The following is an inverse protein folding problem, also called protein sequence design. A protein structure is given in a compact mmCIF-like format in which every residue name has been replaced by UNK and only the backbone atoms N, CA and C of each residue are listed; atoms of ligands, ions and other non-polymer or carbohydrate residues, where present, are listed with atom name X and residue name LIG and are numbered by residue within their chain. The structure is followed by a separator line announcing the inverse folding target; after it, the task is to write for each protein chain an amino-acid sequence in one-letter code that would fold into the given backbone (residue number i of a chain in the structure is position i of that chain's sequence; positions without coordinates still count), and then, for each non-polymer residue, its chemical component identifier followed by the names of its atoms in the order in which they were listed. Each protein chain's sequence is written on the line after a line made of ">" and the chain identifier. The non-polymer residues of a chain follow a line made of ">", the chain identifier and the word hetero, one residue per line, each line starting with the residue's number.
data_IF_481796676777
#
_entry.id   IF_481796676777
#
_cell.length_a   1.000
_cell.length_b   1.000
_cell.length_c   1.000
_cell.angle_alpha   90.00
_cell.angle_beta   90.00
_cell.angle_gamma   90.00
#
_symmetry.space_group_name_H-M   'P 1'
#
loop_
_entity.id
_entity.type
_entity.pdbx_description
1 polymer ?
#
# COMPACT_ATOMS: atom_id res chain seq x y z
N UNK A 1 -1.84 -24.48 28.02
CA UNK A 1 -2.16 -24.41 26.91
C UNK A 1 -0.92 -24.95 25.98
N UNK A 2 -1.33 -25.26 24.52
CA UNK A 2 -0.54 -25.69 23.43
C UNK A 2 0.21 -24.45 22.76
N UNK A 3 1.59 -24.63 23.06
CA UNK A 3 2.25 -23.34 22.44
C UNK A 3 2.18 -23.56 20.49
N UNK A 4 2.33 -22.58 20.28
CA UNK A 4 2.08 -23.10 18.48
C UNK A 4 3.16 -22.22 17.76
N UNK A 5 3.34 -22.65 16.50
CA UNK A 5 4.47 -22.35 15.77
C UNK A 5 3.92 -20.81 15.41
N UNK A 6 4.96 -19.53 15.72
CA UNK A 6 4.47 -18.08 15.58
C UNK A 6 5.52 -17.35 14.58
N UNK A 7 4.86 -16.53 13.99
CA UNK A 7 6.13 -14.97 13.22
C UNK A 7 5.40 -14.18 14.12
N UNK A 8 6.57 -13.39 14.63
CA UNK A 8 5.96 -12.03 14.81
C UNK A 8 6.87 -11.08 13.95
N UNK A 9 5.73 -10.25 13.62
CA UNK A 9 6.47 -8.96 12.35
C UNK A 9 6.20 -7.69 13.07
N UNK A 10 7.12 -7.15 12.75
CA UNK A 10 7.46 -6.01 13.89
C UNK A 10 8.15 -4.67 12.95
N UNK A 11 7.60 -3.63 12.38
CA UNK A 11 8.63 -2.32 12.20
C UNK A 11 10.14 -2.86 12.58
N UNK A 12 11.10 -2.50 11.81
CA UNK A 12 12.76 -2.53 12.16
C UNK A 12 12.92 -0.91 12.55
N UNK A 13 13.90 -0.67 13.63
CA UNK A 13 14.12 0.10 14.07
C UNK A 13 15.29 1.27 13.20
N UNK A 14 14.87 2.19 13.44
CA UNK A 14 14.91 3.55 12.42
C UNK A 14 14.13 4.16 12.51
N UNK A 15 14.14 5.45 10.99
CA UNK A 15 13.55 6.31 11.06
C UNK A 15 13.14 6.68 9.39
N UNK A 16 11.95 6.97 9.42
CA UNK A 16 10.96 7.47 8.49
C UNK A 16 10.82 6.27 7.33
N UNK A 17 10.59 6.58 5.81
CA UNK A 17 10.06 5.73 4.75
C UNK A 17 10.92 4.68 4.45
N UNK A 18 12.39 4.55 5.15
CA UNK A 18 12.81 3.11 4.34
C UNK A 18 12.83 2.33 5.41
N UNK A 19 12.38 2.13 6.70
CA UNK A 19 11.98 1.28 7.56
C UNK A 19 11.54 -0.13 6.70
N UNK A 20 12.63 -0.89 7.01
CA UNK A 20 12.48 -2.32 6.90
C UNK A 20 10.94 -2.92 8.30
N UNK A 21 11.25 -4.77 7.85
CA UNK A 21 10.55 -5.38 8.95
C UNK A 21 11.40 -6.27 9.60
N UNK A 22 10.88 -6.40 10.97
CA UNK A 22 11.45 -7.30 11.32
C UNK A 22 10.92 -8.85 11.51
N UNK A 23 11.22 -10.24 11.25
CA UNK A 23 9.85 -11.00 11.01
C UNK A 23 11.00 -12.04 12.31
N UNK A 24 10.28 -12.25 12.91
CA UNK A 24 11.05 -13.23 13.98
C UNK A 24 10.09 -14.19 13.76
N UNK A 25 10.49 -15.91 14.13
CA UNK A 25 10.32 -17.11 14.70
C UNK A 25 10.11 -17.13 16.07
N UNK A 26 9.14 -17.57 16.57
CA UNK A 26 8.82 -17.97 17.75
C UNK A 26 7.56 -19.09 18.09
N UNK A 27 7.00 -19.06 19.51
CA UNK A 27 6.03 -20.19 19.67
C UNK A 27 4.66 -18.73 20.26
N UNK A 28 3.59 -18.62 20.19
CA UNK A 28 2.39 -18.02 20.33
C UNK A 28 1.98 -18.92 21.27
N UNK A 29 1.57 -18.18 22.54
CA UNK A 29 0.97 -18.71 23.64
C UNK A 29 -0.51 -18.44 23.86
N UNK A 30 -1.63 -18.63 24.40
CA UNK A 30 -2.99 -18.80 24.73
C UNK A 30 -3.41 -17.28 24.48
N UNK A 31 -2.39 -16.29 24.72
CA UNK A 31 -3.12 -15.03 24.94
C UNK A 31 -2.06 -14.03 22.97
N UNK A 32 -1.69 -14.56 22.39
CA UNK A 32 -0.74 -14.75 21.42
C UNK A 32 0.33 -14.09 21.32
N UNK A 33 1.00 -13.93 22.97
CA UNK A 33 2.37 -13.26 22.86
C UNK A 33 3.43 -14.57 22.37
N UNK A 34 3.89 -13.94 21.09
CA UNK A 34 4.96 -14.69 20.56
C UNK A 34 6.70 -14.85 21.16
N UNK A 35 7.07 -15.67 21.53
CA UNK A 35 7.93 -15.71 22.28
C UNK A 35 9.25 -16.68 21.33
N UNK A 36 10.74 -15.97 21.13
CA UNK A 36 11.51 -16.16 21.05
C UNK A 36 11.86 -18.11 21.97
N UNK A 37 12.39 -19.40 20.67
CA UNK A 37 12.77 -20.03 21.43
C UNK A 37 14.83 -19.57 22.15
N UNK A 38 14.21 -20.25 22.97
CA UNK A 38 15.61 -20.49 23.69
C UNK A 38 16.96 -20.64 23.01
N UNK A 39 16.43 -22.03 22.10
CA UNK A 39 17.31 -22.92 21.21
C UNK A 39 16.62 -24.18 20.72
N UNK A 40 17.07 -24.46 19.32
CA UNK A 40 16.57 -25.19 18.29
C UNK A 40 16.78 -26.28 18.31
N UNK A 41 16.84 -27.76 18.62
CA UNK A 41 17.27 -28.98 18.77
C UNK A 41 17.10 -29.37 17.52
N UNK A 42 18.35 -29.91 16.45
CA UNK A 42 17.88 -31.19 16.05
C UNK A 42 18.27 -32.21 16.18
N UNK A 43 17.50 -33.49 16.09
CA UNK A 43 17.78 -34.61 16.01
C UNK A 43 17.08 -35.79 15.23
N UNK A 44 17.75 -37.12 15.37
CA UNK A 44 17.15 -37.91 14.23
C UNK A 44 15.81 -38.43 14.10
N UNK A 45 14.72 -38.32 15.11
CA UNK A 45 13.49 -38.09 15.55
C UNK A 45 12.38 -36.70 14.90
N UNK A 46 13.30 -35.42 14.40
CA UNK A 46 12.80 -34.09 14.05
C UNK A 46 13.58 -32.82 15.02
N UNK A 47 13.27 -31.97 14.32
CA UNK A 47 13.71 -30.41 15.28
C UNK A 47 12.80 -30.17 16.13
N UNK A 48 12.89 -29.79 17.57
CA UNK A 48 12.36 -29.03 19.11
C UNK A 48 13.07 -28.03 18.70
N UNK A 49 11.86 -26.82 19.66
CA UNK A 49 12.25 -25.61 20.22
C UNK A 49 12.06 -25.96 21.83
N UNK A 50 13.13 -25.52 22.53
CA UNK A 50 12.90 -25.20 23.79
C UNK A 50 12.30 -23.57 23.90
N UNK A 51 11.23 -23.24 24.94
CA UNK A 51 10.94 -22.42 25.03
C UNK A 51 11.04 -22.61 26.65
N UNK A 52 11.50 -21.77 27.55
CA UNK A 52 11.52 -21.53 28.84
C UNK A 52 12.04 -23.29 29.57
N UNK A 53 11.04 -23.93 30.09
CA UNK A 53 11.33 -25.09 30.47
C UNK A 53 11.16 -26.64 29.54
N UNK A 54 9.95 -25.66 28.20
CA UNK A 54 9.63 -26.79 27.18
C UNK A 54 10.22 -27.46 26.05
N UNK A 55 9.97 -28.20 25.20
CA UNK A 55 10.38 -29.22 24.58
C UNK A 55 9.28 -28.64 23.32
N UNK A 56 8.88 -28.05 22.08
CA UNK A 56 7.97 -27.99 21.34
C UNK A 56 8.34 -28.54 19.84
N UNK A 57 7.74 -29.58 19.58
CA UNK A 57 8.68 -30.04 18.15
C UNK A 57 7.83 -28.68 17.07
N UNK A 58 8.84 -29.16 16.25
CA UNK A 58 8.94 -28.09 14.88
C UNK A 58 8.33 -29.29 13.73
N UNK A 59 7.23 -28.54 13.33
CA UNK A 59 6.73 -29.49 12.11
C UNK A 59 7.84 -29.65 10.93
N UNK A 60 8.19 -30.82 10.64
CA UNK A 60 8.97 -31.50 9.69
C UNK A 60 8.59 -30.78 8.19
N UNK A 61 8.01 -30.02 7.85
CA UNK A 61 7.46 -29.10 6.35
C UNK A 61 7.97 -27.76 6.84
N UNK A 62 7.71 -27.17 7.89
CA UNK A 62 8.29 -25.90 8.42
C UNK A 62 9.62 -25.80 8.49
N UNK A 63 10.55 -26.35 9.50
CA UNK A 63 12.00 -26.94 9.35
C UNK A 63 12.93 -26.87 8.12
N UNK A 64 12.34 -27.57 7.15
CA UNK A 64 12.48 -27.83 6.02
C UNK A 64 12.80 -26.50 4.89
N UNK A 65 11.70 -26.14 4.92
CA UNK A 65 10.78 -24.50 4.02
C UNK A 65 11.75 -23.40 4.89
N UNK A 66 12.26 -23.69 5.91
CA UNK A 66 12.13 -21.92 6.89
C UNK A 66 13.38 -22.14 7.78
N UNK A 67 14.03 -22.97 7.30
CA UNK A 67 15.55 -23.16 7.64
C UNK A 67 16.58 -21.61 8.15
N UNK A 68 16.76 -21.29 7.10
CA UNK A 68 17.53 -19.96 7.27
C UNK A 68 16.47 -19.19 9.01
N UNK A 69 15.31 -19.24 8.89
CA UNK A 69 14.60 -18.10 9.86
C UNK A 69 14.68 -19.34 11.18
N UNK A 70 14.54 -20.32 11.16
CA UNK A 70 14.68 -21.28 12.46
C UNK A 70 16.23 -20.96 13.19
N UNK A 71 17.05 -20.81 12.00
CA UNK A 71 18.73 -20.53 12.25
C UNK A 71 19.39 -19.15 13.22
N UNK A 72 18.81 -18.23 12.39
CA UNK A 72 18.62 -17.02 12.99
C UNK A 72 18.05 -16.44 14.36
N UNK A 73 16.43 -17.06 13.84
CA UNK A 73 15.61 -16.47 14.67
C UNK A 73 15.35 -15.66 14.19
N UNK A 74 15.99 -14.89 13.67
CA UNK A 74 15.11 -13.89 13.06
C UNK A 74 15.72 -13.21 11.72
N UNK A 75 14.19 -12.78 10.74
CA UNK A 75 15.30 -12.39 9.33
C UNK A 75 14.49 -10.50 9.45
N UNK A 76 16.00 -9.86 8.74
CA UNK A 76 15.48 -8.41 8.50
C UNK A 76 14.86 -8.17 7.07
N UNK A 77 13.91 -7.35 6.66
CA UNK A 77 13.86 -7.10 5.24
C UNK A 77 13.08 -5.92 4.87
N UNK A 78 14.01 -5.21 3.92
CA UNK A 78 14.00 -4.26 3.94
C UNK A 78 13.08 -3.33 3.36
N UNK A 79 12.59 -2.18 2.79
CA UNK A 79 11.36 -1.72 2.91
C UNK A 79 10.92 -1.88 1.58
N UNK A 80 11.47 -1.82 0.55
CA UNK A 80 11.31 -2.69 -0.98
C UNK A 80 10.65 -4.49 -0.95
N UNK A 81 10.97 -4.86 0.23
CA UNK A 81 10.15 -6.43 0.32
C UNK A 81 8.93 -6.68 0.94
N UNK A 82 8.44 -5.47 1.82
CA UNK A 82 7.16 -5.09 2.78
C UNK A 82 6.17 -6.23 1.55
N UNK A 83 6.01 -5.23 0.66
CA UNK A 83 4.82 -5.67 -0.86
C UNK A 83 5.09 -7.32 -0.62
N UNK A 84 6.28 -7.37 -1.49
CA UNK A 84 6.14 -9.18 -1.60
C UNK A 84 5.64 -9.78 -0.62
N UNK A 85 6.22 -9.57 0.56
CA UNK A 85 5.93 -10.38 1.93
C UNK A 85 4.80 -10.30 2.25
N UNK A 86 3.97 -9.27 2.32
CA UNK A 86 2.24 -9.28 2.91
C UNK A 86 1.43 -10.39 1.81
N UNK A 87 1.94 -9.93 0.21
CA UNK A 87 1.09 -10.81 -0.13
C UNK A 87 1.29 -11.79 -0.94
N UNK A 88 2.99 -12.26 -0.57
CA UNK A 88 3.36 -13.96 -1.12
C UNK A 88 3.57 -14.90 0.22
N UNK A 89 4.52 -14.17 0.60
CA UNK A 89 5.70 -14.78 1.51
C UNK A 89 4.80 -15.03 2.94
N UNK A 90 4.47 -14.29 3.60
CA UNK A 90 3.13 -14.03 4.69
C UNK A 90 2.16 -15.27 4.50
N UNK A 91 1.79 -15.12 3.04
CA UNK A 91 0.46 -16.57 2.92
C UNK A 91 1.07 -17.83 2.76
N UNK A 92 2.29 -17.54 2.42
CA UNK A 92 2.55 -18.72 2.29
C UNK A 92 3.40 -19.35 3.46
N UNK A 93 3.63 -18.75 4.25
CA UNK A 93 4.42 -18.68 5.79
C UNK A 93 3.62 -19.16 6.52
N UNK A 94 1.93 -18.67 6.49
CA UNK A 94 0.81 -18.53 7.15
C UNK A 94 0.08 -20.44 6.93
N UNK A 95 0.32 -21.00 6.34
CA UNK A 95 -0.13 -22.34 6.38
C UNK A 95 0.61 -23.17 7.37
N UNK A 96 1.27 -22.50 7.67
CA UNK A 96 2.61 -23.33 9.15
C UNK A 96 2.66 -22.76 10.26
N UNK A 97 2.56 -21.03 10.13
CA UNK A 97 2.73 -20.25 11.80
C UNK A 97 1.57 -19.73 11.77
N UNK A 98 1.26 -19.66 13.46
CA UNK A 98 0.48 -18.25 13.32
C UNK A 98 1.55 -16.63 12.67
N UNK A 99 0.51 -16.13 11.97
CA UNK A 99 0.75 -14.52 11.87
C UNK A 99 0.56 -13.76 12.88
N UNK A 100 1.40 -12.98 13.42
CA UNK A 100 1.17 -11.97 14.61
C UNK A 100 2.20 -10.79 14.25
N UNK A 101 0.84 -9.59 13.67
CA UNK A 101 1.72 -8.68 13.34
C UNK A 101 2.05 -7.45 14.83
N UNK A 102 3.00 -7.26 15.24
CA UNK A 102 2.84 -6.57 16.01
C UNK A 102 3.32 -5.05 15.70
N UNK A 103 2.47 -4.03 16.66
CA UNK A 103 2.52 -2.78 17.18
C UNK A 103 2.20 -1.68 15.16
N UNK A 104 3.07 -0.89 15.17
CA UNK A 104 3.25 -0.51 13.53
C UNK A 104 3.24 -1.39 12.39
N UNK A 105 3.14 -2.68 12.56
CA UNK A 105 3.70 -3.55 11.81
C UNK A 105 1.81 -3.62 11.40
N UNK A 106 0.83 -4.11 12.35
CA UNK A 106 -0.26 -3.72 11.51
C UNK A 106 -1.09 -3.04 11.49
N UNK A 107 -0.61 -1.43 10.74
CA UNK A 107 -1.00 -0.69 10.15
C UNK A 107 -0.46 -0.76 8.95
N UNK A 108 0.29 -1.51 8.26
CA UNK A 108 0.48 -1.55 7.20
C UNK A 108 -0.03 -1.68 6.20
N UNK A 109 -0.31 -1.25 4.78
CA UNK A 109 -1.24 -1.29 4.27
C UNK A 109 -0.43 -1.89 2.69
N UNK A 110 -0.77 -3.33 1.57
CA UNK A 110 -0.50 -2.75 0.66
C UNK A 110 -1.56 -2.90 -0.22
N UNK A 111 -1.47 -2.22 -1.31
CA UNK A 111 -2.78 -1.85 -2.11
C UNK A 111 -2.88 -2.01 -3.63
N UNK A 112 -3.86 -2.88 -4.26
CA UNK A 112 -4.11 -2.69 -5.54
C UNK A 112 -4.13 -1.17 -6.38
N UNK A 113 -3.40 -1.37 -7.97
CA UNK A 113 -3.66 -0.47 -8.42
C UNK A 113 -5.38 0.51 -8.41
N UNK A 114 -6.29 -0.54 -8.31
CA UNK A 114 -7.78 0.31 -8.23
C UNK A 114 -8.03 1.23 -7.04
N UNK A 115 -6.95 0.73 -5.90
CA UNK A 115 -7.07 2.17 -4.44
C UNK A 115 -6.84 3.30 -5.27
N UNK A 116 -5.77 3.64 -6.43
CA UNK A 116 -5.80 4.85 -6.94
C UNK A 116 -6.73 5.91 -7.47
N UNK A 117 -7.04 6.70 -6.96
CA UNK A 117 -8.27 7.60 -7.36
C UNK A 117 -7.97 9.07 -8.05
N UNK A 118 -8.28 9.07 -9.40
CA UNK A 118 -8.17 10.73 -9.70
C UNK A 118 -8.91 11.70 -9.04
N UNK A 119 -8.07 12.83 -8.60
CA UNK A 119 -9.20 13.70 -7.86
C UNK A 119 -8.99 15.01 -9.10
N UNK A 120 -9.80 15.66 -9.31
CA UNK A 120 -9.96 16.79 -9.79
C UNK A 120 -10.79 18.31 -9.62
N UNK A 121 -9.91 18.72 -9.01
CA UNK A 121 -10.07 19.90 -9.10
C UNK A 121 -10.79 20.88 -9.64
N UNK A 122 -11.64 22.14 -9.29
CA UNK A 122 -11.97 22.80 -10.14
C UNK A 122 -11.74 24.44 -9.58
N UNK A 123 -11.67 25.30 -10.48
CA UNK A 123 -11.67 26.81 -9.66
C UNK A 123 -11.60 27.99 -11.51
N UNK A 124 -12.56 28.94 -10.89
CA UNK A 124 -12.95 29.62 -11.83
C UNK A 124 -11.82 30.80 -11.47
N UNK A 125 -11.17 31.11 -11.55
CA UNK A 125 -9.78 32.59 -10.86
C UNK A 125 -9.91 33.34 -12.01
N UNK A 126 -10.54 33.12 -13.26
CA UNK A 126 -10.43 34.02 -14.24
C UNK A 126 -12.16 33.98 -15.26
N UNK A 127 -12.63 34.96 -15.22
CA UNK A 127 -14.34 35.28 -15.77
C UNK A 127 -13.92 34.29 -16.82
N UNK A 128 -15.22 33.79 -17.48
CA UNK A 128 -14.83 32.75 -18.61
C UNK A 128 -14.15 31.67 -18.58
N UNK A 129 -13.63 31.55 -17.90
CA UNK A 129 -12.46 30.13 -17.86
C UNK A 129 -12.72 29.31 -16.62
N UNK A 130 -12.83 28.23 -16.97
CA UNK A 130 -12.01 26.96 -15.98
C UNK A 130 -11.25 26.56 -16.17
N UNK A 131 -10.20 26.77 -14.77
CA UNK A 131 -9.22 25.76 -14.26
C UNK A 131 -9.88 25.05 -13.97
N UNK A 132 -8.90 23.49 -14.15
CA UNK A 132 -8.83 22.39 -13.38
C UNK A 132 -7.88 21.99 -13.38
N UNK A 133 -7.31 21.23 -12.11
CA UNK A 133 -5.92 20.08 -12.06
C UNK A 133 -6.65 18.79 -11.68
N UNK A 134 -5.83 17.94 -12.66
CA UNK A 134 -5.80 16.34 -12.39
C UNK A 134 -5.10 15.69 -11.14
N UNK A 135 -4.54 15.64 -9.91
CA UNK A 135 -4.06 14.93 -8.89
C UNK A 135 -4.46 13.26 -8.96
N UNK A 136 -3.98 13.02 -7.85
CA UNK A 136 -4.12 11.73 -7.55
C UNK A 136 -3.70 11.31 -5.97
N UNK A 137 -4.81 10.17 -5.78
CA UNK A 137 -5.09 9.85 -4.74
C UNK A 137 -4.85 8.69 -4.03
N UNK A 138 -4.11 7.71 -2.88
CA UNK A 138 -4.94 6.30 -2.62
C UNK A 138 -4.88 6.40 -0.59
N UNK A 139 -5.83 5.92 -1.00
CA UNK A 139 -6.20 5.73 0.47
C UNK A 139 -6.56 7.38 1.32
N UNK A 140 -7.23 8.20 0.72
CA UNK A 140 -7.43 10.13 0.97
C UNK A 140 -5.51 10.68 1.09
N UNK A 141 -4.76 10.22 0.77
CA UNK A 141 -3.10 10.77 0.65
C UNK A 141 -2.75 11.23 -0.42
N UNK A 142 -2.09 12.04 -0.92
CA UNK A 142 -1.48 12.63 -2.71
C UNK A 142 -0.69 11.61 -2.97
N UNK A 143 -0.64 11.19 -4.19
CA UNK A 143 0.82 10.44 -4.92
C UNK A 143 0.66 11.28 -5.95
N UNK A 144 2.05 11.81 -6.05
CA UNK A 144 2.58 12.24 -7.16
C UNK A 144 2.93 11.29 -8.14
N UNK A 145 2.16 11.70 -9.82
CA UNK A 145 2.17 11.48 -10.79
C UNK A 145 3.08 10.82 -11.34
N UNK A 146 4.68 11.08 -10.69
CA UNK A 146 5.84 11.02 -11.34
C UNK A 146 6.25 9.33 -10.63
N UNK A 147 5.78 9.16 -9.52
CA UNK A 147 5.79 7.72 -8.74
C UNK A 147 5.03 6.93 -9.43
N UNK A 148 3.75 7.40 -10.12
CA UNK A 148 3.14 6.42 -11.00
C UNK A 148 4.16 6.37 -12.31
N UNK A 149 4.49 7.24 -13.09
CA UNK A 149 4.66 7.09 -14.41
C UNK A 149 6.22 6.28 -14.06
N UNK A 150 7.10 6.47 -12.92
CA UNK A 150 8.30 5.77 -12.60
C UNK A 150 8.47 4.34 -12.69
N UNK A 151 7.04 3.64 -11.89
CA UNK A 151 6.72 2.11 -12.06
C UNK A 151 6.99 1.55 -13.49
N UNK A 152 8.05 0.70 -13.34
CA UNK A 152 8.27 -0.19 -15.18
C UNK A 152 8.05 -1.07 -15.40
N UNK A 153 6.60 -1.64 -14.67
CA UNK A 153 6.23 -3.37 -14.57
C UNK A 153 5.39 -3.67 -13.29
N UNK A 154 4.49 -4.85 -13.87
CA UNK A 154 3.64 -5.12 -13.05
C UNK A 154 4.09 -6.11 -11.94
N UNK A 155 3.64 -5.24 -10.59
CA UNK A 155 4.35 -6.11 -9.63
C UNK A 155 5.46 -5.08 -8.75
N UNK A 156 5.86 -3.95 -9.73
CA UNK A 156 6.77 -2.72 -8.83
C UNK A 156 5.25 -2.28 -7.88
N UNK A 157 5.97 -1.91 -6.56
CA UNK A 157 5.00 -1.18 -5.62
C UNK A 157 5.36 0.07 -5.27
N UNK A 158 4.98 0.98 -5.24
CA UNK A 158 5.41 2.39 -5.13
C UNK A 158 4.96 2.77 -3.55
N UNK A 159 5.81 3.14 -2.72
CA UNK A 159 5.20 3.70 -1.02
C UNK A 159 4.81 5.25 -1.35
N UNK A 160 3.70 5.28 -0.94
CA UNK A 160 2.58 6.14 -0.54
C UNK A 160 3.28 7.04 1.01
N UNK A 161 3.81 6.42 1.80
CA UNK A 161 3.55 6.73 2.97
C UNK A 161 4.47 5.46 3.78
N UNK A 162 5.22 5.83 4.89
CA UNK A 162 5.71 4.77 6.02
C UNK A 162 4.92 3.56 5.86
N UNK A 163 3.71 3.86 5.76
CA UNK A 163 2.30 2.27 6.07
C UNK A 163 2.11 1.94 4.71
N UNK A 164 1.77 2.61 4.62
CA UNK A 164 1.17 2.54 2.71
C UNK A 164 2.17 1.75 1.56
N UNK A 165 1.33 1.11 0.89
CA UNK A 165 1.68 0.75 -0.40
C UNK A 165 0.86 0.71 -1.45
N UNK A 166 1.14 0.71 -2.94
CA UNK A 166 0.31 0.61 -3.62
C UNK A 166 1.17 0.04 -4.77
N UNK A 167 0.08 -1.12 -5.71
CA UNK A 167 1.08 -1.46 -6.83
C UNK A 167 1.09 -0.52 -8.14
N UNK A 168 2.14 -0.24 -8.24
CA UNK A 168 2.66 0.90 -9.31
C UNK A 168 1.68 0.43 -10.76
N UNK A 169 0.89 0.65 -11.56
CA UNK A 169 -0.12 0.54 -12.70
C UNK A 169 0.15 1.99 -13.42
N UNK A 170 0.56 2.44 -14.36
CA UNK A 170 0.78 2.95 -15.22
C UNK A 170 -0.86 3.51 -16.02
N UNK A 171 -1.75 2.60 -15.95
CA UNK A 171 -2.89 2.76 -16.73
C UNK A 171 -3.85 3.29 -16.39
N UNK A 172 -4.02 3.86 -14.78
CA UNK A 172 -4.99 5.17 -14.71
C UNK A 172 -4.52 6.53 -14.75
N UNK A 173 -2.85 6.17 -15.18
CA UNK A 173 -2.46 7.50 -15.67
C UNK A 173 -2.62 7.82 -17.15
N UNK A 174 -2.55 6.87 -17.73
CA UNK A 174 -2.73 6.72 -19.21
C UNK A 174 -4.36 7.31 -19.34
N UNK A 175 -5.42 6.38 -19.06
CA UNK A 175 -6.51 6.49 -19.46
C UNK A 175 -6.87 7.75 -19.10
N UNK A 176 -6.34 8.65 -17.87
CA UNK A 176 -6.48 10.03 -18.03
C UNK A 176 -5.91 10.65 -18.75
N UNK A 177 -4.70 10.42 -19.28
CA UNK A 177 -4.35 11.51 -20.72
C UNK A 177 -5.20 11.32 -22.11
N UNK A 178 -5.63 10.15 -22.03
CA UNK A 178 -6.54 9.22 -23.37
C UNK A 178 -7.33 10.29 -23.43
N UNK A 179 -8.54 10.55 -22.17
CA UNK A 179 -9.84 11.48 -21.93
C UNK A 179 -8.93 12.86 -22.18
N UNK A 180 -8.02 13.30 -21.67
CA UNK A 180 -7.99 14.75 -21.45
C UNK A 180 -7.29 15.18 -23.20
N UNK A 181 -7.12 14.05 -23.79
CA UNK A 181 -6.30 14.38 -25.46
C UNK A 181 -7.35 14.16 -26.24
N UNK A 182 -8.78 13.63 -25.60
CA UNK A 182 -10.00 13.83 -26.05
C UNK A 182 -10.83 15.29 -26.10
N UNK A 183 -10.40 16.22 -24.73
CA UNK A 183 -11.33 17.03 -24.58
C UNK A 183 -10.20 18.61 -25.26
N UNK A 184 -9.61 17.66 -26.60
CA UNK A 184 -8.57 18.45 -26.79
C UNK A 184 -7.29 19.63 -26.15
N UNK A 185 -7.08 19.22 -24.92
CA UNK A 185 -5.92 20.06 -23.91
C UNK A 185 -4.74 18.74 -23.88
N UNK A 186 -4.04 19.38 -23.96
CA UNK A 186 -2.70 18.49 -24.04
C UNK A 186 -2.17 18.13 -22.67
N UNK A 187 -1.69 17.13 -22.44
CA UNK A 187 -1.16 16.32 -21.35
C UNK A 187 -0.08 17.50 -20.74
N UNK A 188 -0.22 17.31 -19.54
CA UNK A 188 1.02 18.61 -18.53
C UNK A 188 1.09 18.16 -17.47
N UNK A 189 1.41 19.31 -16.96
CA UNK A 189 1.71 19.13 -15.16
C UNK A 189 0.73 19.26 -14.51
N UNK A 190 -0.56 18.22 -14.91
CA UNK A 190 -1.75 18.37 -14.37
C UNK A 190 -2.96 19.35 -14.10
N UNK A 191 -2.17 20.37 -14.51
CA UNK A 191 -3.02 21.90 -14.82
C UNK A 191 -3.57 21.80 -16.24
N UNK A 192 -5.24 22.37 -16.38
CA UNK A 192 -5.52 22.92 -17.61
C UNK A 192 -6.68 23.59 -17.29
N UNK A 193 -6.74 23.98 -18.69
CA UNK A 193 -7.97 25.66 -19.07
C UNK A 193 -8.64 25.01 -20.30
N UNK A 194 -9.86 25.46 -19.51
CA UNK A 194 -11.22 25.50 -20.68
C UNK A 194 -11.51 26.80 -20.38
N UNK A 195 -12.85 26.67 -21.78
CA UNK A 195 -13.70 27.89 -21.64
C UNK A 195 -15.00 27.45 -20.43
N UNK A 196 -15.43 28.55 -19.89
CA UNK A 196 -16.32 27.95 -18.71
C UNK A 196 -18.05 27.59 -19.48
N UNK A 197 -18.01 27.66 -20.48
CA UNK A 197 -19.21 26.66 -21.21
C UNK A 197 -18.87 25.80 -21.79
N UNK A 198 -17.93 24.59 -21.62
CA UNK A 198 -17.75 23.54 -21.59
C UNK A 198 -17.32 22.68 -20.34
N UNK A 199 -18.22 23.30 -18.90
CA UNK A 199 -18.20 22.75 -17.64
C UNK A 199 -19.09 21.40 -18.08
N UNK A 200 -20.39 21.45 -18.58
CA UNK A 200 -20.65 19.91 -18.65
C UNK A 200 -19.87 19.02 -19.33
N UNK A 201 -18.73 19.10 -20.05
CA UNK A 201 -17.55 18.11 -20.62
C UNK A 201 -16.80 17.63 -20.15
N UNK A 202 -16.41 18.48 -18.87
CA UNK A 202 -15.53 18.17 -17.59
C UNK A 202 -16.27 17.20 -16.50
N UNK A 203 -17.20 18.41 -16.69
CA UNK A 203 -18.47 16.80 -15.29
C UNK A 203 -18.03 15.10 -15.77
N UNK A 204 -18.35 15.46 -17.80
CA UNK A 204 -18.22 14.26 -18.05
C UNK A 204 -17.10 13.35 -18.02
N UNK A 205 -15.91 13.99 -18.27
CA UNK A 205 -15.03 14.45 -17.67
C UNK A 205 -14.17 12.96 -16.38
N UNK A 206 -14.88 13.75 -15.45
CA UNK A 206 -14.89 13.56 -14.15
C UNK A 206 -15.24 12.02 -13.90
N UNK A 207 -16.31 12.07 -14.48
CA UNK A 207 -17.45 11.18 -13.88
C UNK A 207 -16.93 9.79 -15.09
N UNK A 208 -15.96 9.88 -16.33
CA UNK A 208 -15.52 8.62 -16.91
C UNK A 208 -14.43 8.10 -16.45
N UNK A 209 -13.52 8.62 -16.27
CA UNK A 209 -12.21 8.60 -14.98
C UNK A 209 -12.79 7.87 -13.20
N UNK A 210 -13.95 7.95 -12.97
CA UNK A 210 -14.11 7.71 -11.74
C UNK A 210 -13.33 8.74 -11.10
N UNK A 211 -13.44 10.12 -11.48
CA UNK A 211 -12.43 11.17 -10.45
C UNK A 211 -13.48 11.20 -9.51
N UNK A 212 -12.85 11.90 -8.34
CA UNK A 212 -13.52 12.62 -7.51
C UNK A 212 -13.23 14.33 -7.60
N UNK A 213 -14.44 14.91 -7.43
CA UNK A 213 -14.23 16.46 -7.80
C UNK A 213 -14.69 16.83 -6.59
N UNK A 214 -13.20 18.07 -6.90
CA UNK A 214 -12.97 18.92 -5.27
C UNK A 214 -13.35 20.55 -6.22
N UNK A 215 -14.81 21.08 -5.67
CA UNK A 215 -14.99 22.51 -6.04
C UNK A 215 -14.05 23.58 -4.99
N UNK A 216 -13.55 24.42 -5.87
CA UNK A 216 -12.78 25.80 -4.88
C UNK A 216 -13.95 26.64 -4.43
N UNK A 217 -14.07 27.89 -3.41
CA UNK A 217 -15.20 28.63 -2.92
C UNK A 217 -15.70 29.26 -3.80
N UNK A 218 -14.67 29.90 -5.07
CA UNK A 218 -14.78 30.83 -5.97
C UNK A 218 -15.31 30.07 -7.04
N UNK A 219 -15.24 28.79 -7.20
CA UNK A 219 -15.86 27.79 -8.19
C UNK A 219 -17.43 27.70 -7.62
N UNK A 220 -17.65 27.55 -6.68
CA UNK A 220 -18.77 27.62 -6.24
C UNK A 220 -19.51 28.90 -5.83
N UNK A 221 -19.03 29.56 -5.77
CA UNK A 221 -20.10 30.93 -5.98
C UNK A 221 -20.58 30.88 -7.63
N UNK A 222 -19.65 30.90 -8.56
CA UNK A 222 -19.93 30.64 -9.44
C UNK A 222 -20.88 29.80 -10.37
N UNK A 223 -21.37 28.49 -9.94
CA UNK A 223 -22.25 27.69 -9.78
C UNK A 223 -23.34 28.17 -9.38
N UNK A 224 -23.23 28.76 -8.15
CA UNK A 224 -24.44 29.55 -7.76
C UNK A 224 -25.21 30.70 -8.64
N UNK A 225 -24.52 31.39 -8.83
CA UNK A 225 -24.44 32.48 -10.09
C UNK A 225 -25.33 31.73 -11.40
N UNK A 226 -24.76 30.79 -11.92
CA UNK A 226 -25.40 29.90 -13.08
C UNK A 226 -26.82 29.27 -12.80
N UNK A 227 -27.01 28.82 -11.36
CA UNK A 227 -28.11 28.00 -11.09
C UNK A 227 -29.08 29.19 -10.83
N UNK A 228 -28.98 30.06 -10.25
CA UNK A 228 -29.96 31.34 -9.70
C UNK A 228 -30.44 31.93 -10.88
N UNK A 229 -30.56 31.70 -12.17
CA UNK A 229 -31.57 31.85 -13.14
C UNK A 229 -32.55 30.95 -13.67
#
# INVERSE_FOLDING_TARGET
>A
GAERPALAVTRADGEGASRGLQVTFGFADEAGQVRAPDRVIRTSSGDYARVGRRFVPIPADLSRRNRALLESGSVMLPAERIPGFFLRDLVVLGSGFDAVLVGEAADIQVLDADAIRPVVSLDTRVPGWLDFNVAYEVAGKPLPPDLLGGARGAGEYVQVDEKTWVAGDPRPLEAVNARLSGLGVAPGNGRYRLPAHQFATVQEFVADIGGRQVASEAFRGFLDELTGF
#
